data_IF_021574871210
#
_entry.id   IF_021574871210
#
_cell.length_a   1.000
_cell.length_b   1.000
_cell.length_c   1.000
_cell.angle_alpha   90.00
_cell.angle_beta   90.00
_cell.angle_gamma   90.00
#
_symmetry.space_group_name_H-M   'P 1'
#
loop_
_entity.id
_entity.type
_entity.pdbx_description
1 polymer ?
#
# COMPACT_ATOMS: atom_id res chain seq x y z
N UNK A 1 58.75 -22.33 22.27
CA UNK A 1 57.67 -22.37 21.34
C UNK A 1 57.17 -21.26 21.36
N UNK A 2 57.40 -20.47 20.63
CA UNK A 2 56.03 -18.97 20.38
C UNK A 2 55.35 -19.22 20.14
N UNK A 3 54.22 -18.19 20.46
CA UNK A 3 53.06 -17.83 19.83
C UNK A 3 51.78 -16.82 20.48
N UNK A 4 52.48 -15.37 20.58
CA UNK A 4 51.47 -14.26 21.11
C UNK A 4 50.83 -13.98 19.49
N UNK A 5 49.67 -13.38 19.90
CA UNK A 5 49.05 -12.68 18.78
C UNK A 5 47.77 -13.79 18.08
N UNK A 6 46.45 -12.87 17.77
CA UNK A 6 46.22 -12.04 17.76
C UNK A 6 44.26 -11.98 17.84
N UNK A 7 44.23 -11.18 18.56
CA UNK A 7 42.73 -11.14 18.42
C UNK A 7 42.18 -9.46 18.11
N UNK A 8 41.83 -9.60 16.64
CA UNK A 8 41.00 -8.40 15.94
C UNK A 8 40.04 -8.10 16.29
N UNK A 9 39.64 -7.09 17.17
CA UNK A 9 38.56 -6.61 17.14
C UNK A 9 38.09 -5.58 16.14
N UNK A 10 37.30 -5.93 15.07
CA UNK A 10 37.30 -4.34 14.10
C UNK A 10 35.99 -4.05 15.25
N UNK A 11 36.23 -2.91 15.54
CA UNK A 11 35.20 -2.12 15.78
C UNK A 11 34.68 -1.55 15.05
N UNK A 12 33.78 -2.09 14.02
CA UNK A 12 33.05 -1.24 12.81
C UNK A 12 32.50 0.34 13.54
N UNK A 13 32.92 1.71 13.95
CA UNK A 13 31.98 2.79 14.27
C UNK A 13 31.04 3.40 12.59
N UNK A 14 30.15 2.31 12.60
CA UNK A 14 29.10 2.48 11.86
C UNK A 14 28.11 3.79 12.50
N UNK A 15 29.54 5.07 12.33
CA UNK A 15 28.62 6.38 12.44
C UNK A 15 27.62 5.96 11.62
N UNK A 16 26.22 6.36 12.24
CA UNK A 16 24.72 6.19 11.58
C UNK A 16 25.07 7.47 10.77
N UNK A 17 25.34 7.87 9.58
CA UNK A 17 24.80 9.34 9.17
C UNK A 17 23.46 9.74 9.41
N UNK A 18 23.03 9.84 10.46
CA UNK A 18 22.15 10.55 10.80
C UNK A 18 21.35 11.16 9.86
N UNK A 19 19.91 10.60 8.61
CA UNK A 19 19.76 11.09 7.74
C UNK A 19 19.22 12.12 8.08
N UNK A 20 19.49 13.18 7.40
CA UNK A 20 19.02 14.06 6.82
C UNK A 20 18.20 14.98 5.82
N UNK A 21 16.91 14.85 6.83
CA UNK A 21 15.88 15.40 5.15
C UNK A 21 16.31 16.58 4.72
N UNK A 22 15.26 16.86 3.75
CA UNK A 22 15.45 18.43 3.16
C UNK A 22 15.60 19.34 4.08
N UNK A 23 16.62 20.29 3.51
CA UNK A 23 17.04 21.91 4.68
C UNK A 23 16.35 22.76 4.08
N UNK A 24 16.01 22.58 2.89
CA UNK A 24 15.03 23.95 2.50
C UNK A 24 14.29 23.28 1.61
N UNK A 25 12.77 23.99 1.76
CA UNK A 25 11.47 23.29 0.61
C UNK A 25 11.26 24.69 -0.63
N UNK A 26 11.54 24.08 -1.98
CA UNK A 26 11.11 25.26 -2.69
C UNK A 26 9.29 25.33 -2.32
N UNK A 27 8.73 26.41 -3.06
CA UNK A 27 7.48 26.38 -2.76
C UNK A 27 6.64 27.77 -3.38
N UNK A 28 5.35 27.17 -4.31
CA UNK A 28 4.75 28.43 -5.11
C UNK A 28 3.86 28.89 -3.71
N UNK A 29 3.95 30.30 -3.42
CA UNK A 29 2.65 31.06 -3.46
C UNK A 29 2.27 31.76 -4.50
N UNK A 30 0.72 31.19 -3.61
CA UNK A 30 -0.53 31.36 -4.74
C UNK A 30 -1.42 32.53 -4.15
N UNK A 31 -2.23 33.31 -5.60
CA UNK A 31 -3.11 34.53 -5.08
C UNK A 31 -4.23 34.52 -6.23
N UNK A 32 -5.60 35.05 -6.04
CA UNK A 32 -6.56 35.16 -7.02
C UNK A 32 -5.61 36.13 -7.22
N UNK A 33 -5.52 36.56 -8.77
CA UNK A 33 -5.19 37.43 -9.31
C UNK A 33 -6.44 38.14 -9.96
N UNK A 34 -6.49 39.23 -10.28
CA UNK A 34 -7.44 40.74 -11.04
C UNK A 34 -7.95 39.49 -12.43
N UNK A 35 -9.23 38.84 -12.04
CA UNK A 35 -9.74 38.26 -13.47
C UNK A 35 -9.31 36.85 -13.03
N UNK A 36 -9.98 35.46 -13.98
CA UNK A 36 -10.09 34.32 -13.65
C UNK A 36 -8.77 33.42 -13.65
N UNK A 37 -7.38 34.28 -13.37
CA UNK A 37 -6.06 34.21 -13.55
C UNK A 37 -5.64 33.80 -12.38
N UNK A 38 -4.92 32.64 -11.93
CA UNK A 38 -3.92 32.22 -10.41
C UNK A 38 -2.27 32.95 -10.72
N UNK A 39 -2.29 33.78 -10.05
CA UNK A 39 -0.80 34.09 -10.15
C UNK A 39 0.05 33.42 -8.97
N UNK A 40 1.25 32.90 -9.17
CA UNK A 40 2.08 32.14 -8.44
C UNK A 40 3.70 32.73 -8.49
N UNK A 41 4.25 32.93 -7.59
CA UNK A 41 5.32 33.47 -6.89
C UNK A 41 6.12 32.26 -6.37
N UNK A 42 7.57 32.45 -6.54
CA UNK A 42 8.94 31.21 -5.75
C UNK A 42 8.50 31.93 -4.28
N UNK A 43 8.67 31.41 -3.57
CA UNK A 43 8.83 31.06 -2.24
C UNK A 43 9.73 29.64 -1.68
N UNK A 44 9.99 30.18 0.15
CA UNK A 44 10.87 28.66 0.17
C UNK A 44 10.63 28.61 1.82
N UNK A 45 10.84 27.62 2.07
CA UNK A 45 10.77 26.90 3.36
C UNK A 45 11.79 26.59 3.88
N UNK A 46 12.82 27.33 4.83
CA UNK A 46 13.76 26.94 5.98
C UNK A 46 13.62 25.94 7.36
N UNK A 47 13.97 25.31 6.89
CA UNK A 47 14.06 24.25 8.03
C UNK A 47 14.70 23.71 9.10
N UNK A 48 16.04 23.98 8.30
CA UNK A 48 17.33 23.63 9.26
C UNK A 48 18.31 24.86 8.92
N UNK A 49 19.12 25.46 9.65
CA UNK A 49 20.39 26.09 9.38
C UNK A 49 21.50 25.35 9.12
N UNK A 50 22.53 25.54 8.28
CA UNK A 50 23.80 24.84 8.45
C UNK A 50 24.50 25.96 9.30
N UNK A 51 26.00 25.55 9.67
CA UNK A 51 27.13 25.92 10.59
C UNK A 51 27.45 27.83 9.44
N UNK A 52 27.33 27.79 8.34
CA UNK A 52 27.37 29.42 8.08
C UNK A 52 26.31 29.88 7.89
N UNK A 53 24.79 29.94 8.99
CA UNK A 53 23.83 30.78 8.03
C UNK A 53 22.80 30.07 7.54
N UNK A 54 21.66 30.90 7.32
CA UNK A 54 20.41 30.73 6.54
C UNK A 54 21.08 30.66 4.71
N UNK A 55 20.90 30.19 3.82
CA UNK A 55 21.67 30.15 2.23
C UNK A 55 20.68 31.56 2.12
N UNK A 56 21.70 32.22 1.58
CA UNK A 56 21.42 33.76 0.45
C UNK A 56 20.07 33.56 -0.54
N UNK A 57 19.06 33.85 -0.68
CA UNK A 57 18.36 33.82 -1.67
C UNK A 57 17.81 35.17 -2.21
N UNK A 58 18.17 35.48 -3.13
CA UNK A 58 18.31 36.63 -3.65
C UNK A 58 17.10 37.06 -5.11
N UNK A 59 17.15 35.36 -5.44
CA UNK A 59 15.89 35.10 -6.46
C UNK A 59 14.39 35.34 -5.96
N UNK A 60 13.99 35.17 -4.69
CA UNK A 60 13.14 35.23 -3.59
C UNK A 60 12.80 36.52 -2.99
N UNK A 61 11.37 37.02 -3.03
CA UNK A 61 10.97 37.60 -1.80
C UNK A 61 11.08 37.55 -0.34
N UNK A 62 11.64 38.49 0.17
CA UNK A 62 12.19 37.94 1.58
C UNK A 62 11.22 37.27 2.69
N UNK A 63 9.53 38.07 2.32
CA UNK A 63 8.27 38.22 2.92
C UNK A 63 7.82 36.33 2.56
N UNK A 64 8.76 36.07 1.31
CA UNK A 64 8.40 34.19 1.17
C UNK A 64 9.16 33.85 1.16
N UNK A 65 10.18 33.75 1.78
CA UNK A 65 11.62 33.34 2.27
C UNK A 65 10.95 33.02 4.06
N UNK A 66 10.53 32.14 4.34
CA UNK A 66 10.16 31.71 5.82
C UNK A 66 11.20 30.47 6.29
N UNK A 67 11.68 31.37 7.67
CA UNK A 67 12.04 30.64 8.54
C UNK A 67 11.71 29.66 9.40
N UNK A 68 11.10 28.52 9.51
CA UNK A 68 10.82 27.73 10.39
C UNK A 68 11.28 27.03 11.22
N UNK A 69 12.36 26.99 10.97
CA UNK A 69 13.54 26.19 11.87
C UNK A 69 13.51 26.06 13.41
N UNK A 70 13.38 27.62 13.90
CA UNK A 70 13.25 27.73 15.75
C UNK A 70 11.88 27.76 15.71
N UNK A 71 10.84 27.72 14.83
CA UNK A 71 9.56 28.37 15.35
C UNK A 71 8.74 27.36 14.89
N UNK A 72 8.79 25.40 14.77
CA UNK A 72 7.80 25.08 15.10
C UNK A 72 8.23 24.50 16.56
N UNK A 73 7.30 24.89 17.63
CA UNK A 73 7.43 24.50 19.01
C UNK A 73 6.61 22.99 18.91
N UNK A 74 6.05 22.64 18.29
CA UNK A 74 5.48 21.68 18.06
C UNK A 74 6.30 20.48 17.67
N UNK A 75 7.47 20.10 16.79
CA UNK A 75 8.17 19.88 16.01
C UNK A 75 7.65 19.15 15.23
N UNK A 76 6.30 19.17 14.76
CA UNK A 76 5.65 18.49 13.99
C UNK A 76 5.67 18.45 12.21
N UNK A 77 6.18 20.05 12.20
CA UNK A 77 6.70 19.72 10.49
C UNK A 77 8.01 19.14 10.35
N UNK A 78 8.61 20.02 11.33
CA UNK A 78 10.24 19.32 11.83
C UNK A 78 10.15 18.21 11.68
N UNK A 79 9.76 17.04 12.31
CA UNK A 79 10.15 15.72 12.25
C UNK A 79 9.53 15.07 11.18
N UNK A 80 8.63 15.88 10.54
CA UNK A 80 8.10 15.05 9.53
C UNK A 80 9.40 15.56 8.05
N UNK A 81 9.12 16.18 8.10
CA UNK A 81 10.35 16.59 7.14
C UNK A 81 12.28 15.69 6.70
N UNK A 82 12.48 15.71 8.59
CA UNK A 82 13.53 15.45 9.08
C UNK A 82 13.57 14.01 8.64
N UNK A 83 12.37 13.19 9.00
CA UNK A 83 11.78 11.52 8.41
C UNK A 83 12.10 11.35 6.49
N UNK A 84 11.89 11.80 6.14
CA UNK A 84 11.77 12.42 4.36
C UNK A 84 12.91 11.51 4.01
N UNK A 85 12.35 10.22 3.17
CA UNK A 85 14.06 10.19 2.86
C UNK A 85 14.62 10.81 1.39
N UNK A 86 16.04 10.47 1.41
CA UNK A 86 17.47 11.22 0.92
C UNK A 86 16.96 11.09 -0.47
N UNK A 87 16.63 9.57 -1.58
CA UNK A 87 16.11 9.30 -2.63
C UNK A 87 14.98 9.49 -2.80
N UNK A 88 13.79 10.05 -2.16
CA UNK A 88 12.28 10.57 -2.64
C UNK A 88 12.14 11.86 -3.40
N UNK A 89 11.52 12.03 -4.11
CA UNK A 89 11.54 13.38 -4.92
C UNK A 89 11.07 14.30 -4.19
N UNK A 90 11.66 15.92 -4.32
CA UNK A 90 10.53 16.31 -3.73
C UNK A 90 8.99 17.19 -3.32
N UNK A 91 8.73 17.60 -1.97
CA UNK A 91 8.05 17.56 -2.42
C UNK A 91 6.92 18.58 -3.21
N UNK A 92 5.81 18.80 -3.58
CA UNK A 92 5.18 19.12 -4.08
C UNK A 92 4.24 20.17 -2.80
N UNK A 93 4.98 21.79 -3.13
CA UNK A 93 4.80 23.14 -1.56
C UNK A 93 3.87 24.12 -2.35
N UNK A 94 2.87 24.31 -1.53
CA UNK A 94 2.19 25.34 -2.15
C UNK A 94 1.51 26.39 -0.70
N UNK A 95 1.80 27.23 -1.24
CA UNK A 95 1.54 29.02 0.06
C UNK A 95 0.67 29.63 -0.47
N UNK A 96 -0.13 30.13 0.68
CA UNK A 96 -1.49 30.43 -0.03
C UNK A 96 -1.31 31.80 1.48
N UNK A 97 -2.44 32.54 1.22
CA UNK A 97 -3.00 33.44 2.32
C UNK A 97 -4.03 32.75 2.91
N UNK A 98 -3.52 32.81 4.35
CA UNK A 98 -4.80 32.26 5.26
C UNK A 98 -5.83 33.34 5.78
N UNK A 99 -7.04 33.26 6.09
CA UNK A 99 -7.96 33.86 6.82
C UNK A 99 -8.73 33.26 8.14
N UNK A 100 -8.16 33.56 9.44
CA UNK A 100 -9.11 32.61 10.48
C UNK A 100 -10.30 33.41 10.24
N UNK A 101 -11.14 32.19 10.28
CA UNK A 101 -12.74 31.94 10.16
C UNK A 101 -13.13 30.59 10.98
N UNK A 102 -14.64 30.76 11.55
CA UNK A 102 -15.30 29.93 12.07
C UNK A 102 -15.56 29.18 10.65
N UNK A 103 -15.51 27.90 11.21
CA UNK A 103 -15.70 26.66 10.37
C UNK A 103 -17.38 26.56 10.19
N UNK A 104 -17.26 26.42 8.95
CA UNK A 104 -19.17 26.63 7.94
C UNK A 104 -20.10 25.61 8.34
N UNK A 105 -19.10 24.41 9.25
CA UNK A 105 -20.27 23.45 9.47
C UNK A 105 -21.06 23.62 10.61
N UNK A 106 -22.15 23.30 10.60
CA UNK A 106 -22.76 23.85 11.76
C UNK A 106 -22.70 22.90 13.18
N UNK A 107 -22.32 21.73 12.51
CA UNK A 107 -21.77 20.63 13.94
C UNK A 107 -20.61 21.36 14.61
N UNK A 108 -19.86 22.12 14.36
CA UNK A 108 -18.73 22.75 14.66
C UNK A 108 -19.03 23.89 15.22
N UNK A 109 -19.64 24.23 15.31
CA UNK A 109 -20.29 25.89 15.59
C UNK A 109 -19.94 25.92 17.61
N UNK A 110 -19.98 24.24 17.75
CA UNK A 110 -19.41 24.47 19.45
C UNK A 110 -17.89 25.04 19.32
N UNK A 111 -17.64 25.13 18.47
CA UNK A 111 -15.86 25.66 18.72
C UNK A 111 -15.46 26.85 19.03
N UNK A 112 -16.19 27.68 18.38
CA UNK A 112 -16.89 29.12 18.43
C UNK A 112 -17.87 29.44 19.14
N UNK A 113 -18.15 29.57 20.84
CA UNK A 113 -19.20 30.16 20.69
C UNK A 113 -19.90 31.16 20.89
N UNK A 114 -18.20 32.19 20.92
CA UNK A 114 -18.45 33.41 21.50
C UNK A 114 -18.35 34.20 19.58
N UNK A 115 -19.59 35.26 19.94
CA UNK A 115 -19.91 35.80 17.92
C UNK A 115 -18.59 37.19 18.13
N UNK A 116 -17.23 36.79 18.76
CA UNK A 116 -16.33 38.03 18.32
C UNK A 116 -14.85 37.04 18.26
N UNK A 117 -14.40 37.38 17.20
CA UNK A 117 -12.85 36.84 16.61
C UNK A 117 -11.90 37.42 17.28
N UNK A 118 -11.09 36.26 18.25
CA UNK A 118 -10.14 36.81 19.37
C UNK A 118 -9.09 37.30 18.71
N UNK A 119 -8.90 38.38 19.59
CA UNK A 119 -7.54 39.27 18.73
C UNK A 119 -6.47 38.69 19.15
N UNK A 120 -6.22 37.16 19.79
CA UNK A 120 -4.65 36.18 19.61
C UNK A 120 -4.52 35.99 18.33
N UNK A 121 -5.48 36.29 17.11
CA UNK A 121 -5.38 35.44 16.00
C UNK A 121 -5.07 36.84 15.37
N UNK A 122 -4.57 37.97 15.53
CA UNK A 122 -4.24 39.10 14.51
C UNK A 122 -2.92 39.01 13.93
N UNK A 123 -2.87 39.61 13.18
CA UNK A 123 -1.83 39.65 12.01
C UNK A 123 -1.79 38.91 10.65
N UNK A 124 -0.86 38.89 10.18
CA UNK A 124 -1.18 37.81 8.99
C UNK A 124 -0.61 35.99 8.63
N UNK A 125 -1.86 35.78 8.10
CA UNK A 125 -1.67 34.32 8.12
C UNK A 125 -1.28 33.50 6.73
N UNK A 126 -0.51 32.49 6.95
CA UNK A 126 -0.11 31.70 5.51
C UNK A 126 -0.62 30.12 5.91
N UNK A 127 -1.26 29.47 4.90
CA UNK A 127 -1.13 28.05 4.57
C UNK A 127 -0.51 27.76 3.87
N UNK A 128 0.22 26.72 4.19
CA UNK A 128 1.42 25.54 3.61
C UNK A 128 1.00 24.50 3.13
N UNK A 129 0.62 23.82 1.97
CA UNK A 129 0.17 22.55 2.08
C UNK A 129 1.17 22.15 1.16
N UNK A 130 1.69 20.67 1.56
CA UNK A 130 3.02 19.97 1.14
C UNK A 130 1.75 18.04 0.49
N UNK A 131 2.31 18.01 -0.42
CA UNK A 131 2.31 16.73 -0.75
C UNK A 131 3.64 15.83 -1.65
N UNK A 132 3.61 14.27 -1.38
CA UNK A 132 4.31 14.00 -2.35
C UNK A 132 3.66 12.10 -2.13
N UNK A 133 4.33 11.31 -2.36
CA UNK A 133 4.30 9.81 -2.62
C UNK A 133 4.37 9.11 -0.92
N UNK A 134 5.52 10.09 -0.49
CA UNK A 134 5.80 9.86 1.45
C UNK A 134 4.62 10.76 2.41
N UNK A 135 4.04 11.55 2.09
CA UNK A 135 3.49 12.45 3.05
C UNK A 135 2.55 13.07 2.47
N UNK A 136 1.66 13.62 3.14
CA UNK A 136 0.65 14.91 3.00
C UNK A 136 0.48 15.89 4.17
N UNK A 137 0.96 17.46 3.95
CA UNK A 137 0.50 17.87 5.15
C UNK A 137 0.17 19.17 4.62
N UNK A 138 -0.50 19.49 6.13
CA UNK A 138 -1.15 21.39 5.35
C UNK A 138 -1.04 22.03 7.25
N UNK A 139 -0.18 23.10 7.09
CA UNK A 139 0.44 23.79 7.95
C UNK A 139 -0.20 25.06 7.61
N UNK A 140 -0.35 25.89 9.34
CA UNK A 140 -0.67 27.27 9.49
C UNK A 140 0.26 27.71 10.50
N UNK A 141 0.84 29.03 9.08
CA UNK A 141 1.77 29.74 10.37
C UNK A 141 1.40 31.11 10.17
N UNK A 142 2.10 31.74 11.02
CA UNK A 142 2.37 33.51 11.32
C UNK A 142 3.22 34.18 11.07
N UNK A 143 3.39 34.61 9.98
CA UNK A 143 4.80 35.30 9.39
C UNK A 143 4.80 36.20 10.45
N UNK A 144 6.46 37.17 10.82
CA UNK A 144 6.69 37.66 11.35
C UNK A 144 5.93 39.27 10.77
N UNK A 145 5.98 40.70 10.94
CA UNK A 145 5.56 41.72 9.98
C UNK A 145 6.92 42.26 9.45
N UNK A 146 8.09 42.50 9.52
CA UNK A 146 8.97 42.84 9.31
C UNK A 146 9.96 41.59 8.95
N UNK A 147 10.58 41.11 7.56
CA UNK A 147 11.85 40.60 7.45
C UNK A 147 13.21 41.01 8.33
N UNK A 148 13.48 40.06 8.91
CA UNK A 148 14.47 40.48 9.96
C UNK A 148 15.81 40.48 9.05
N UNK A 149 16.85 41.09 9.31
CA UNK A 149 17.82 40.71 8.72
C UNK A 149 19.13 40.20 9.52
N UNK A 150 19.69 38.58 9.19
CA UNK A 150 20.57 38.23 9.72
C UNK A 150 21.30 36.95 9.22
N UNK A 151 22.30 36.67 8.94
CA UNK A 151 23.19 37.29 8.04
C UNK A 151 22.23 37.88 6.54
N UNK A 152 21.10 36.99 6.51
CA UNK A 152 20.71 37.33 5.20
C UNK A 152 19.37 37.42 5.50
N UNK A 153 18.23 38.37 4.38
CA UNK A 153 17.10 39.07 4.66
C UNK A 153 16.05 37.31 4.47
N UNK A 154 15.57 37.26 5.81
CA UNK A 154 14.46 35.92 5.80
C UNK A 154 13.46 36.83 6.85
N UNK A 155 12.02 36.26 6.31
CA UNK A 155 11.26 36.30 7.71
C UNK A 155 10.91 34.97 8.49
N UNK A 156 11.05 35.50 10.28
CA UNK A 156 10.83 33.90 10.75
C UNK A 156 8.92 34.01 10.67
N UNK A 157 8.70 32.34 10.60
CA UNK A 157 6.89 32.64 10.71
C UNK A 157 6.85 30.90 11.84
N UNK A 158 6.29 31.21 12.92
CA UNK A 158 5.80 30.39 13.80
C UNK A 158 4.53 29.58 13.75
N UNK A 159 4.99 28.11 13.52
CA UNK A 159 4.06 27.20 13.19
C UNK A 159 3.04 27.12 14.03
N UNK A 160 1.63 27.04 13.95
CA UNK A 160 0.67 26.87 14.86
C UNK A 160 -0.11 26.00 15.52
N UNK A 161 -0.55 25.47 13.88
CA UNK A 161 -1.51 24.15 13.61
C UNK A 161 -0.42 23.49 12.40
N UNK A 162 -0.24 22.11 12.60
CA UNK A 162 0.47 21.28 11.14
C UNK A 162 -0.79 20.20 11.39
N UNK A 163 -1.54 19.60 10.18
CA UNK A 163 -2.22 18.65 10.43
C UNK A 163 -1.42 17.32 9.33
N UNK A 164 -1.12 16.36 9.59
CA UNK A 164 -0.13 15.52 8.63
C UNK A 164 -0.93 14.04 8.40
N UNK A 165 -0.48 13.34 7.41
CA UNK A 165 -0.64 11.83 7.39
C UNK A 165 0.57 11.63 7.08
N UNK A 166 1.49 9.96 7.46
CA UNK A 166 2.29 9.65 6.56
C UNK A 166 1.89 8.50 5.90
N UNK A 167 0.41 8.21 5.40
CA UNK A 167 0.08 7.53 4.19
C UNK A 167 -0.94 8.54 3.53
N UNK A 168 0.20 8.86 2.22
CA UNK A 168 -0.94 9.75 1.37
C UNK A 168 -1.48 9.18 0.42
N UNK A 169 -1.17 7.68 -0.16
CA UNK A 169 -2.14 6.73 -0.73
C UNK A 169 -2.01 5.58 -0.22
N UNK A 170 -2.92 5.52 0.88
CA UNK A 170 -2.93 3.96 1.40
C UNK A 170 -3.71 2.90 0.56
N UNK A 171 -2.92 2.03 0.62
CA UNK A 171 -3.14 1.03 -0.20
C UNK A 171 -4.11 -0.62 0.40
N UNK A 172 -5.17 -0.60 0.83
CA UNK A 172 -5.74 -2.06 1.13
C UNK A 172 -6.13 -2.73 0.61
N UNK A 173 -6.14 -3.81 0.83
CA UNK A 173 -6.93 -5.36 0.60
C UNK A 173 -8.04 -5.67 0.37
N UNK A 174 -8.69 -5.59 -0.60
CA UNK A 174 -10.55 -5.75 -0.38
C UNK A 174 -10.64 -6.91 0.59
N UNK A 175 -12.17 -6.22 1.14
CA UNK A 175 -12.44 -6.69 2.14
C UNK A 175 -11.82 -6.48 3.55
N UNK A 176 -10.74 -6.06 4.07
CA UNK A 176 -9.67 -6.03 4.91
C UNK A 176 -10.12 -4.11 5.23
N UNK A 177 -10.07 -4.12 6.49
CA UNK A 177 -10.28 -2.74 6.77
C UNK A 177 -9.14 -1.36 6.65
N UNK A 178 -9.36 -0.12 6.41
CA UNK A 178 -8.09 0.33 6.12
C UNK A 178 -8.45 1.19 7.37
N UNK A 179 -7.11 1.84 7.34
CA UNK A 179 -6.60 2.58 8.49
C UNK A 179 -5.50 4.06 7.92
N UNK A 180 -6.33 5.28 8.03
CA UNK A 180 -5.72 6.32 7.22
C UNK A 180 -5.31 7.05 8.68
N UNK A 181 -3.97 7.00 8.46
CA UNK A 181 -3.23 7.67 9.13
C UNK A 181 -3.24 9.30 9.04
N UNK A 182 -3.78 9.40 10.43
CA UNK A 182 -3.68 11.20 10.65
C UNK A 182 -3.08 12.08 11.76
N UNK A 183 -2.26 12.66 11.97
CA UNK A 183 -1.54 13.50 13.07
C UNK A 183 -1.88 14.69 12.78
N UNK A 184 -2.20 15.58 13.87
CA UNK A 184 -1.79 16.72 14.12
C UNK A 184 -1.12 17.41 15.54
N UNK A 185 -0.79 18.87 15.16
CA UNK A 185 -0.45 19.24 16.45
C UNK A 185 -0.65 21.00 16.64
N UNK A 186 -0.50 21.35 17.63
CA UNK A 186 -1.07 22.55 18.14
C UNK A 186 -0.48 23.24 19.19
N UNK A 187 -0.21 24.88 18.45
CA UNK A 187 0.48 25.69 19.24
C UNK A 187 -0.11 27.13 19.73
N UNK A 188 -0.96 27.20 20.79
CA UNK A 188 -1.66 28.45 20.94
C UNK A 188 -0.53 29.54 20.59
N UNK A 189 -1.05 31.03 20.00
CA UNK A 189 -0.43 32.03 19.18
C UNK A 189 0.00 32.51 20.20
N UNK A 190 -0.21 32.84 21.81
CA UNK A 190 0.02 33.52 22.79
C UNK A 190 -0.33 32.87 23.96
N UNK A 191 0.87 33.30 25.03
CA UNK A 191 0.59 32.92 26.15
C UNK A 191 -0.78 33.33 27.40
N UNK A 192 -1.46 34.40 26.47
CA UNK A 192 -2.46 35.24 27.01
C UNK A 192 -3.64 33.94 26.80
N UNK A 193 -3.74 33.81 25.12
CA UNK A 193 -4.67 33.01 24.67
C UNK A 193 -4.53 31.54 25.36
N UNK A 194 -3.50 31.37 25.79
CA UNK A 194 -2.97 29.80 26.84
C UNK A 194 -3.70 30.09 27.73
N UNK A 195 -3.74 31.40 28.55
CA UNK A 195 -4.63 31.38 29.86
C UNK A 195 -6.27 31.58 30.12
N UNK A 196 -6.43 31.68 29.03
CA UNK A 196 -8.30 32.33 28.72
C UNK A 196 -8.77 31.29 28.59
N UNK A 197 -8.20 30.19 27.85
CA UNK A 197 -8.51 28.26 27.96
C UNK A 197 -8.38 27.43 29.60
N UNK A 198 -9.45 26.89 29.88
CA UNK A 198 -9.55 25.85 30.75
C UNK A 198 -8.29 24.90 30.24
N UNK A 199 -7.40 25.16 31.36
CA UNK A 199 -5.87 24.18 31.33
C UNK A 199 -6.35 23.02 31.38
N UNK A 200 -5.27 22.97 29.77
CA UNK A 200 -5.24 22.12 28.94
C UNK A 200 -5.12 21.98 27.96
N UNK A 201 -5.48 20.93 26.73
CA UNK A 201 -5.47 21.56 25.25
C UNK A 201 -7.11 21.55 25.09
N UNK A 202 -7.56 22.57 23.82
CA UNK A 202 -8.42 23.00 23.55
C UNK A 202 -9.70 21.70 22.51
N UNK A 203 -10.71 22.02 23.47
CA UNK A 203 -11.64 20.99 21.64
C UNK A 203 -11.35 21.21 20.47
N UNK A 204 -11.73 20.07 19.68
CA UNK A 204 -11.26 20.33 18.32
C UNK A 204 -12.14 19.35 17.72
N UNK A 205 -12.41 19.48 16.72
CA UNK A 205 -13.68 19.00 15.44
C UNK A 205 -12.45 18.26 14.81
N UNK A 206 -12.57 17.06 14.08
CA UNK A 206 -12.39 16.17 13.14
C UNK A 206 -13.26 16.17 12.22
N UNK A 207 -12.98 15.68 10.72
CA UNK A 207 -13.73 15.44 9.86
C UNK A 207 -13.32 14.75 8.52
N UNK A 208 -14.04 13.68 8.50
CA UNK A 208 -13.64 12.56 7.37
C UNK A 208 -14.88 12.79 6.30
N UNK A 209 -14.25 13.09 4.94
CA UNK A 209 -15.14 12.94 3.56
C UNK A 209 -14.26 12.21 2.70
N UNK A 210 -15.17 11.80 2.09
CA UNK A 210 -14.74 11.12 0.43
C UNK A 210 -15.31 11.99 -0.77
N UNK A 211 -14.35 12.56 -1.27
CA UNK A 211 -14.95 12.98 -2.59
C UNK A 211 -14.99 11.89 -3.77
N UNK A 212 -16.33 12.05 -4.14
CA UNK A 212 -15.89 11.39 -5.78
C UNK A 212 -17.06 12.56 -6.42
N UNK A 213 -16.73 12.45 -7.93
CA UNK A 213 -17.59 13.10 -8.30
C UNK A 213 -17.81 14.65 -8.42
N UNK A 214 -16.71 15.21 -7.57
CA UNK A 214 -17.28 16.28 -7.40
C UNK A 214 -17.98 16.94 -6.20
N UNK A 215 -18.68 15.86 -5.54
CA UNK A 215 -19.32 15.70 -4.53
C UNK A 215 -18.77 15.44 -3.15
N UNK A 216 -18.38 15.70 -2.31
CA UNK A 216 -18.14 15.36 -0.81
C UNK A 216 -18.94 14.88 0.04
N UNK A 217 -18.81 13.50 0.32
CA UNK A 217 -19.67 12.67 1.24
C UNK A 217 -19.04 13.06 2.49
N UNK A 218 -19.63 13.58 3.48
CA UNK A 218 -19.36 13.21 4.68
C UNK A 218 -19.78 11.72 5.25
N UNK A 219 -18.48 11.54 5.83
CA UNK A 219 -18.66 10.17 6.62
C UNK A 219 -18.13 10.12 8.00
N UNK A 220 -17.35 10.87 8.66
CA UNK A 220 -17.39 11.37 10.14
C UNK A 220 -17.13 12.20 10.63
N UNK A 221 -17.61 12.77 11.72
CA UNK A 221 -17.34 14.08 12.44
C UNK A 221 -17.26 13.82 13.78
N UNK A 222 -16.53 14.68 14.45
CA UNK A 222 -16.86 14.39 15.89
C UNK A 222 -16.04 15.64 16.67
N UNK A 223 -16.29 16.28 17.62
CA UNK A 223 -15.64 17.07 18.34
C UNK A 223 -15.53 17.05 19.70
N UNK A 224 -14.39 15.90 19.85
CA UNK A 224 -13.81 15.59 21.66
C UNK A 224 -13.62 17.19 22.07
N UNK A 225 -13.78 16.71 23.48
CA UNK A 225 -14.05 17.60 24.37
C UNK A 225 -15.02 18.77 24.51
N UNK A 226 -16.11 18.20 23.56
CA UNK A 226 -17.29 19.16 23.53
C UNK A 226 -18.51 17.98 23.69
N UNK A 227 -19.55 18.47 24.19
CA UNK A 227 -20.49 17.79 24.18
C UNK A 227 -21.75 18.46 23.12
N UNK A 228 -22.00 17.40 22.09
CA UNK A 228 -22.49 18.30 21.18
C UNK A 228 -23.31 16.96 19.74
N UNK A 229 -24.03 17.77 19.66
CA UNK A 229 -25.35 16.58 18.32
C UNK A 229 -24.17 16.12 17.05
N UNK A 230 -23.16 14.77 17.05
CA UNK A 230 -22.73 14.96 15.73
C UNK A 230 -23.42 14.38 14.25
N UNK A 231 -23.31 14.18 13.47
CA UNK A 231 -23.66 13.61 12.38
C UNK A 231 -23.31 12.21 12.67
N UNK A 232 -24.22 11.75 12.09
CA UNK A 232 -24.37 10.14 12.07
C UNK A 232 -23.02 9.50 11.04
N UNK A 233 -22.18 8.46 11.75
CA UNK A 233 -20.96 8.27 11.09
C UNK A 233 -21.96 7.35 10.14
N UNK A 234 -21.02 7.14 8.96
CA UNK A 234 -20.87 6.36 7.35
C UNK A 234 -19.90 5.44 7.11
N UNK A 235 -20.70 4.15 6.60
CA UNK A 235 -20.21 2.94 6.65
C UNK A 235 -19.41 2.03 7.58
N UNK A 236 -19.86 2.35 8.98
CA UNK A 236 -19.67 1.61 9.90
C UNK A 236 -18.23 2.35 10.75
N UNK A 237 -17.90 3.67 9.81
CA UNK A 237 -16.22 4.44 10.09
C UNK A 237 -16.47 4.69 11.67
N UNK A 238 -15.06 4.49 11.91
CA UNK A 238 -14.39 5.66 13.25
C UNK A 238 -13.58 6.02 13.09
N UNK A 239 -13.15 7.02 14.43
CA UNK A 239 -11.86 7.57 14.40
C UNK A 239 -11.31 7.17 15.60
N UNK A 240 -9.87 7.46 15.62
CA UNK A 240 -8.86 7.75 16.93
C UNK A 240 -9.06 9.37 17.13
N UNK A 241 -10.00 9.94 17.58
CA UNK A 241 -9.97 11.10 17.85
C UNK A 241 -9.33 11.72 19.43
N UNK A 242 -8.12 12.38 19.58
CA UNK A 242 -7.60 12.64 20.88
C UNK A 242 -6.47 13.17 20.59
N UNK A 243 -6.45 14.09 22.26
CA UNK A 243 -4.87 14.59 22.31
C UNK A 243 -4.32 13.45 22.98
N UNK A 244 -2.93 13.51 22.19
CA UNK A 244 -2.00 12.61 23.09
C UNK A 244 -1.33 13.33 25.06
N UNK A 245 -1.20 14.39 24.64
CA UNK A 245 -1.01 14.76 25.91
C UNK A 245 -2.21 15.64 26.43
N UNK A 246 -2.21 16.31 27.90
CA UNK A 246 -3.21 17.01 28.52
C UNK A 246 -1.72 18.29 29.27
N UNK A 247 -1.31 18.36 28.73
CA UNK A 247 0.00 19.34 29.08
C UNK A 247 -0.54 20.66 29.57
N UNK A 248 0.11 21.20 30.48
CA UNK A 248 -1.56 22.48 30.63
C UNK A 248 -1.14 23.79 30.12
N UNK A 249 -0.21 23.89 29.24
CA UNK A 249 -0.04 25.87 28.17
C UNK A 249 0.95 24.92 26.91
N UNK A 250 0.34 23.57 26.22
CA UNK A 250 0.96 22.89 25.14
C UNK A 250 2.34 23.65 24.79
N UNK A 251 3.15 22.79 23.53
CA UNK A 251 2.32 22.56 22.75
C UNK A 251 1.44 21.42 22.82
N UNK A 252 0.81 21.13 22.01
CA UNK A 252 0.02 19.48 21.98
C UNK A 252 0.10 18.93 20.85
N UNK A 253 0.03 17.46 20.85
CA UNK A 253 0.44 16.37 19.72
C UNK A 253 -0.84 15.63 19.53
N UNK A 254 -1.98 15.21 18.83
CA UNK A 254 -2.87 14.64 18.37
C UNK A 254 -3.65 13.51 17.80
N UNK A 255 -4.35 12.93 17.45
CA UNK A 255 -4.58 11.60 16.71
C UNK A 255 -6.04 12.55 16.43
N UNK A 256 -6.23 11.63 14.92
CA UNK A 256 -7.44 11.72 14.13
C UNK A 256 -7.43 10.62 13.21
N UNK A 257 -7.14 9.57 13.28
CA UNK A 257 -6.41 8.47 12.32
C UNK A 257 -7.66 7.61 12.02
N UNK A 258 -8.79 7.55 11.30
CA UNK A 258 -9.69 6.96 10.34
C UNK A 258 -9.57 5.43 9.99
N UNK A 259 -10.56 4.89 10.49
CA UNK A 259 -10.99 3.57 10.43
C UNK A 259 -12.00 3.17 9.98
N UNK A 260 -11.97 2.48 8.47
CA UNK A 260 -12.90 2.04 7.87
C UNK A 260 -13.20 0.33 7.46
N UNK A 261 -13.89 -0.36 7.61
CA UNK A 261 -13.78 -1.83 7.93
C UNK A 261 -14.60 -2.11 6.79
N UNK A 262 -14.15 -3.40 6.26
CA UNK A 262 -14.64 -4.35 5.56
C UNK A 262 -14.64 -3.18 3.89
N UNK A 263 -13.21 -2.67 3.60
CA UNK A 263 -13.33 -1.73 2.25
C UNK A 263 -13.36 -2.50 0.46
N UNK A 264 -14.69 -2.14 0.61
CA UNK A 264 -15.30 -2.41 -0.83
C UNK A 264 -14.95 -1.28 -2.16
N UNK A 265 -14.58 -1.82 -3.36
CA UNK A 265 -14.17 -1.01 -4.92
C UNK A 265 -15.28 0.16 -4.72
N UNK A 266 -16.53 0.59 -4.17
CA UNK A 266 -16.99 1.68 -4.41
C UNK A 266 -16.20 3.24 -2.82
N UNK A 267 -15.50 2.19 -2.37
CA UNK A 267 -15.14 3.70 -1.46
C UNK A 267 -13.56 3.88 -1.62
N UNK A 268 -13.18 3.56 -3.06
CA UNK A 268 -12.04 3.71 -3.11
C UNK A 268 -11.88 5.63 -3.53
N UNK A 269 -11.28 6.16 -3.75
CA UNK A 269 -10.76 7.34 -4.05
C UNK A 269 -10.19 8.14 -3.06
N UNK A 270 -10.55 9.61 -3.87
CA UNK A 270 -10.55 10.91 -2.82
C UNK A 270 -10.15 11.03 -1.27
N UNK A 271 -10.02 10.94 -0.43
CA UNK A 271 -10.20 11.21 1.28
C UNK A 271 -10.03 12.52 1.44
N UNK A 272 -10.60 13.55 2.11
CA UNK A 272 -9.92 14.53 3.06
C UNK A 272 -10.74 14.52 4.33
N UNK A 273 -9.04 14.61 5.41
CA UNK A 273 -9.08 14.93 6.78
C UNK A 273 -9.06 16.31 6.64
N UNK A 274 -9.94 17.17 7.67
CA UNK A 274 -10.06 18.43 8.30
C UNK A 274 -9.96 18.67 9.61
N UNK A 275 -9.05 19.35 10.06
CA UNK A 275 -8.95 19.06 11.87
C UNK A 275 -9.24 20.96 12.00
N UNK A 276 -10.41 21.02 12.52
CA UNK A 276 -11.30 22.11 12.88
C UNK A 276 -10.42 22.65 14.36
N UNK A 277 -9.88 23.96 14.79
CA UNK A 277 -9.80 24.43 16.03
C UNK A 277 -10.68 25.45 15.99
N UNK A 278 -11.11 26.68 16.96
CA UNK A 278 -11.64 27.82 17.23
C UNK A 278 -10.50 28.79 16.02
N UNK A 279 -11.33 28.80 14.89
CA UNK A 279 -11.22 29.74 13.84
C UNK A 279 -9.85 28.97 12.90
N UNK A 280 -9.53 27.62 13.20
CA UNK A 280 -8.45 27.84 12.63
C UNK A 280 -8.82 26.03 11.78
N UNK A 281 -8.68 25.67 10.69
CA UNK A 281 -8.72 24.85 10.02
C UNK A 281 -7.30 24.34 9.53
N UNK A 282 -6.58 22.60 9.31
CA UNK A 282 -6.00 22.34 8.13
C UNK A 282 -6.50 21.11 7.80
N UNK A 283 -6.60 20.88 5.88
CA UNK A 283 -6.85 19.89 5.87
C UNK A 283 -5.91 19.06 5.08
N UNK A 284 -5.61 17.73 5.28
CA UNK A 284 -5.04 16.78 4.51
C UNK A 284 -5.74 16.24 3.14
N UNK A 285 -5.10 15.78 2.31
CA UNK A 285 -5.58 15.04 1.10
C UNK A 285 -5.06 13.16 1.10
N UNK A 286 -5.83 12.30 1.02
CA UNK A 286 -5.22 10.99 0.60
C UNK A 286 -6.47 10.11 -0.29
N UNK A 287 -5.33 9.41 -1.26
CA UNK A 287 -6.24 8.53 -2.20
C UNK A 287 -5.92 7.23 -1.57
N UNK A 288 -6.90 6.76 -1.24
CA UNK A 288 -7.53 5.05 -1.27
C UNK A 288 -7.37 4.64 -2.08
N UNK A 289 -6.05 3.66 -2.25
CA UNK A 289 -6.56 2.72 -3.29
C UNK A 289 -6.57 1.21 -2.72
N UNK A 290 -7.66 0.33 -3.52
CA UNK A 290 -8.16 -1.18 -3.54
C UNK A 290 -7.30 -1.60 -4.25
N UNK A 291 -7.12 -3.28 -3.47
CA UNK A 291 -6.42 -4.17 -4.39
C UNK A 291 -6.69 -5.46 -3.84
N UNK A 292 -7.02 -6.42 -4.78
CA UNK A 292 -6.94 -7.64 -4.12
C UNK A 292 -6.39 -9.36 -5.39
N UNK A 293 -5.06 -9.12 -5.23
CA UNK A 293 -4.36 -10.49 -5.58
C UNK A 293 -4.83 -11.51 -6.56
N UNK A 294 -5.17 -12.07 -7.43
CA UNK A 294 -5.62 -13.14 -8.29
C UNK A 294 -5.34 -14.39 -7.77
N UNK A 295 -6.31 -15.27 -7.76
CA UNK A 295 -6.05 -16.84 -7.68
C UNK A 295 -5.98 -17.29 -9.03
N UNK A 296 -4.98 -17.90 -9.31
CA UNK A 296 -4.27 -18.42 -10.62
C UNK A 296 -4.45 -20.12 -10.65
N UNK A 297 -5.76 -20.49 -11.23
CA UNK A 297 -5.62 -22.16 -11.43
C UNK A 297 -6.01 -22.34 -13.17
N UNK A 298 -5.38 -23.48 -13.43
CA UNK A 298 -5.88 -24.12 -14.80
C UNK A 298 -6.59 -24.96 -14.88
N UNK A 299 -7.25 -25.99 -16.00
CA UNK A 299 -7.83 -26.14 -16.54
C UNK A 299 -8.43 -27.05 -17.87
N UNK A 300 -7.80 -28.77 -18.00
CA UNK A 300 -7.81 -29.38 -17.06
C UNK A 300 -6.30 -29.63 -16.00
N UNK A 301 -6.36 -30.09 -15.12
CA UNK A 301 -5.14 -30.11 -14.43
C UNK A 301 -5.14 -31.17 -13.48
N UNK A 302 -3.92 -32.00 -12.71
CA UNK A 302 -2.97 -31.38 -12.91
C UNK A 302 -2.30 -32.16 -14.38
N UNK A 303 -2.53 -32.50 -15.10
CA UNK A 303 -1.98 -33.23 -16.61
C UNK A 303 -2.80 -33.25 -17.68
N UNK A 304 -2.46 -33.26 -18.66
CA UNK A 304 -2.69 -32.90 -20.32
C UNK A 304 -2.61 -34.23 -20.85
N UNK A 305 -3.47 -34.95 -21.73
CA UNK A 305 -2.60 -36.48 -22.76
C UNK A 305 -2.96 -35.67 -24.44
N UNK A 306 -2.06 -36.15 -25.09
CA UNK A 306 -2.48 -35.98 -27.09
C UNK A 306 -1.60 -37.32 -27.26
N UNK A 307 -2.18 -37.79 -28.39
CA UNK A 307 -1.48 -38.60 -29.43
C UNK A 307 -0.40 -37.51 -29.88
N UNK A 308 0.76 -38.23 -30.59
CA UNK A 308 2.26 -37.54 -31.42
C UNK A 308 1.12 -37.14 -32.58
N UNK A 309 1.56 -35.84 -33.23
CA UNK A 309 0.47 -35.35 -34.20
C UNK A 309 -1.29 -35.16 -33.66
N UNK A 310 -1.84 -35.21 -32.70
CA UNK A 310 -2.44 -34.38 -32.02
C UNK A 310 -2.12 -33.70 -31.10
N UNK A 311 -3.64 -32.23 -31.33
CA UNK A 311 -3.54 -31.61 -30.16
C UNK A 311 -4.40 -31.45 -28.84
N UNK A 312 -3.84 -31.27 -27.52
CA UNK A 312 -4.54 -31.29 -26.58
C UNK A 312 -5.62 -30.92 -26.41
N UNK A 313 -6.12 -30.99 -25.08
CA UNK A 313 -7.23 -30.17 -25.10
C UNK A 313 -7.16 -28.48 -25.01
N UNK A 314 -8.41 -28.15 -24.94
CA UNK A 314 -7.77 -26.35 -24.68
C UNK A 314 -7.63 -26.29 -23.51
N UNK A 315 -6.83 -25.20 -22.86
CA UNK A 315 -6.48 -25.25 -21.57
C UNK A 315 -7.05 -23.96 -21.34
N UNK A 316 -7.71 -23.72 -20.36
CA UNK A 316 -8.34 -22.40 -19.29
C UNK A 316 -7.77 -21.67 -18.44
N UNK A 317 -7.52 -20.76 -18.42
CA UNK A 317 -6.47 -20.14 -17.39
C UNK A 317 -7.89 -19.37 -16.33
N UNK A 318 -8.02 -19.97 -15.24
CA UNK A 318 -9.01 -19.00 -14.35
C UNK A 318 -8.54 -18.59 -13.45
N UNK A 319 -8.41 -16.93 -13.90
CA UNK A 319 -7.92 -15.65 -12.54
C UNK A 319 -9.29 -15.04 -11.81
N UNK A 320 -8.83 -15.44 -10.55
CA UNK A 320 -10.39 -15.38 -9.59
C UNK A 320 -10.14 -14.52 -9.03
N UNK A 321 -11.38 -13.52 -8.93
CA UNK A 321 -11.35 -12.65 -7.53
C UNK A 321 -10.20 -11.80 -7.34
N UNK A 322 -10.13 -10.80 -8.57
CA UNK A 322 -8.65 -9.74 -8.35
C UNK A 322 -9.46 -8.44 -8.52
N UNK A 323 -9.00 -7.42 -8.02
CA UNK A 323 -9.04 -6.00 -8.32
C UNK A 323 -7.74 -5.22 -8.13
N UNK A 324 -7.49 -3.90 -9.21
CA UNK A 324 -8.03 -3.71 -10.31
C UNK A 324 -8.69 -4.61 -11.46
N UNK A 325 -9.18 -4.31 -12.24
CA UNK A 325 -10.06 -5.09 -13.00
C UNK A 325 -8.96 -4.98 -14.79
N UNK A 326 -8.05 -3.34 -14.25
CA UNK A 326 -7.55 -2.46 -15.30
C UNK A 326 -5.68 -3.33 -15.22
N UNK A 327 -4.78 -3.53 -16.86
CA UNK A 327 -3.42 -3.99 -16.63
C UNK A 327 -3.05 -5.46 -16.02
N UNK A 328 -4.82 -6.27 -16.24
CA UNK A 328 -4.31 -7.66 -16.14
C UNK A 328 -3.83 -8.21 -17.66
N UNK A 329 -2.74 -9.33 -17.51
CA UNK A 329 -2.13 -9.86 -19.10
C UNK A 329 -2.26 -11.27 -18.68
N UNK A 330 -2.39 -11.90 -19.13
CA UNK A 330 -2.24 -13.50 -19.72
C UNK A 330 -1.26 -14.13 -20.71
N UNK A 331 -0.18 -14.50 -20.02
CA UNK A 331 0.97 -15.31 -21.22
C UNK A 331 1.12 -16.75 -20.92
N UNK A 332 1.35 -17.21 -21.66
CA UNK A 332 1.34 -19.12 -22.03
C UNK A 332 2.68 -19.30 -22.48
N UNK A 333 2.87 -20.04 -21.57
CA UNK A 333 4.68 -20.96 -21.97
C UNK A 333 4.67 -22.56 -22.05
N UNK A 334 5.65 -22.80 -22.50
CA UNK A 334 5.69 -24.21 -22.65
C UNK A 334 7.23 -24.66 -22.05
N UNK A 335 7.51 -25.26 -20.83
CA UNK A 335 8.39 -25.27 -20.20
C UNK A 335 8.90 -26.84 -20.18
N UNK A 336 10.26 -26.70 -20.54
CA UNK A 336 10.35 -28.34 -20.48
C UNK A 336 10.91 -28.77 -21.78
N UNK A 337 11.39 -30.27 -22.29
CA UNK A 337 11.35 -30.89 -23.19
C UNK A 337 12.81 -30.97 -23.18
N UNK A 338 13.05 -31.26 -24.41
CA UNK A 338 14.81 -31.30 -24.73
C UNK A 338 15.74 -30.33 -24.51
N UNK A 339 15.15 -29.63 -25.27
CA UNK A 339 15.77 -28.42 -25.62
C UNK A 339 15.77 -26.99 -24.03
N UNK A 340 15.13 -27.72 -22.97
CA UNK A 340 15.50 -26.97 -21.72
C UNK A 340 15.43 -25.43 -21.83
N UNK A 341 14.28 -25.05 -22.21
CA UNK A 341 14.05 -23.49 -22.40
C UNK A 341 12.30 -23.19 -22.37
N UNK A 342 12.25 -22.05 -21.40
CA UNK A 342 10.86 -21.23 -21.74
C UNK A 342 10.68 -20.71 -23.31
N UNK A 343 9.79 -21.39 -23.27
CA UNK A 343 9.28 -20.75 -25.34
C UNK A 343 7.59 -20.13 -25.28
N UNK A 344 7.44 -19.29 -25.53
CA UNK A 344 6.27 -19.27 -25.91
C UNK A 344 5.11 -19.68 -27.01
N UNK A 345 4.28 -19.83 -26.34
CA UNK A 345 3.68 -21.02 -27.24
C UNK A 345 2.83 -20.40 -28.11
N UNK A 346 3.04 -20.99 -29.82
CA UNK A 346 2.23 -21.15 -30.86
C UNK A 346 0.85 -21.58 -30.68
N UNK A 347 -0.66 -20.94 -31.20
CA UNK A 347 -1.62 -21.40 -30.81
C UNK A 347 -2.61 -20.17 -30.73
N UNK A 348 -4.14 -20.54 -30.43
CA UNK A 348 -5.14 -19.47 -30.05
C UNK A 348 -5.39 -19.14 -29.58
N UNK A 349 -4.88 -18.07 -28.96
CA UNK A 349 -5.87 -17.49 -27.52
C UNK A 349 -6.51 -16.54 -27.67
N UNK A 350 -7.49 -16.62 -26.21
CA UNK A 350 -8.04 -15.51 -26.39
C UNK A 350 -9.01 -15.19 -24.81
N UNK A 351 -9.00 -14.16 -24.97
CA UNK A 351 -9.83 -14.25 -22.60
C UNK A 351 -11.42 -13.91 -22.93
N UNK A 352 -11.82 -14.69 -22.35
CA UNK A 352 -13.22 -14.10 -21.77
C UNK A 352 -13.65 -12.75 -21.51
N UNK A 353 -14.94 -12.41 -21.76
CA UNK A 353 -15.35 -11.34 -20.76
C UNK A 353 -15.12 -10.82 -19.24
N UNK A 354 -15.13 -10.01 -18.78
CA UNK A 354 -15.35 -9.65 -17.14
C UNK A 354 -16.41 -10.55 -16.63
N UNK A 355 -16.18 -11.08 -15.66
CA UNK A 355 -16.95 -11.17 -14.71
C UNK A 355 -17.01 -10.71 -13.36
N UNK A 356 -18.14 -9.85 -12.57
CA UNK A 356 -18.27 -9.10 -11.69
C UNK A 356 -18.87 -10.11 -11.05
N UNK A 357 -18.55 -9.63 -9.26
CA UNK A 357 -19.00 -10.81 -7.88
C UNK A 357 -19.39 -9.34 -7.68
N UNK A 358 -20.47 -9.62 -6.64
CA UNK A 358 -20.53 -9.04 -5.19
C UNK A 358 -20.08 -8.17 -4.17
N UNK A 359 -18.36 -8.95 -4.39
CA UNK A 359 -17.61 -8.14 -3.10
C UNK A 359 -17.03 -7.17 -4.01
N UNK A 360 -17.30 -6.47 -5.26
CA UNK A 360 -17.03 -5.79 -6.39
C UNK A 360 -15.78 -6.46 -7.29
N UNK A 361 -15.35 -7.50 -6.52
CA UNK A 361 -13.87 -8.23 -7.22
C UNK A 361 -14.37 -8.65 -8.60
N UNK A 362 -13.14 -8.91 -9.15
CA UNK A 362 -13.64 -9.35 -10.85
C UNK A 362 -13.03 -10.69 -11.32
N UNK A 363 -13.44 -11.48 -12.46
CA UNK A 363 -12.92 -12.86 -12.60
C UNK A 363 -12.64 -12.63 -14.11
N UNK A 364 -11.69 -13.20 -14.52
CA UNK A 364 -11.71 -13.83 -15.90
C UNK A 364 -10.76 -14.95 -16.32
N UNK A 365 -11.02 -15.87 -17.39
CA UNK A 365 -10.54 -16.62 -17.82
C UNK A 365 -9.62 -16.88 -19.07
N UNK A 366 -8.55 -16.76 -19.22
CA UNK A 366 -7.42 -17.08 -20.44
C UNK A 366 -7.72 -18.42 -21.18
N UNK A 367 -8.41 -18.76 -22.41
CA UNK A 367 -7.83 -19.72 -23.12
C UNK A 367 -7.10 -19.83 -23.77
N UNK A 368 -6.19 -21.34 -24.11
CA UNK A 368 -5.37 -21.25 -25.35
C UNK A 368 -5.67 -22.65 -25.93
N UNK A 369 -5.92 -22.81 -26.40
CA UNK A 369 -5.55 -23.79 -28.01
C UNK A 369 -4.24 -24.49 -28.37
N UNK A 370 -3.72 -25.60 -28.04
CA UNK A 370 -2.35 -25.96 -28.20
C UNK A 370 -2.32 -25.95 -29.75
N UNK A 371 -1.33 -26.08 -30.59
CA UNK A 371 -0.63 -26.88 -31.66
C UNK A 371 -0.80 -28.23 -31.36
N UNK A 372 -0.39 -28.86 -32.32
CA UNK A 372 -0.20 -30.34 -32.26
C UNK A 372 1.21 -30.60 -31.60
N UNK A 373 1.25 -31.68 -30.72
CA UNK A 373 2.16 -31.92 -29.90
C UNK A 373 3.25 -33.20 -30.30
N UNK A 374 4.62 -33.31 -30.45
CA UNK A 374 5.53 -34.13 -30.64
C UNK A 374 5.72 -34.84 -29.58
N UNK A 375 6.73 -35.79 -29.79
CA UNK A 375 6.82 -37.00 -28.83
C UNK A 375 8.23 -36.52 -27.72
N UNK A 376 8.90 -35.30 -28.79
CA UNK A 376 9.82 -34.47 -27.83
C UNK A 376 9.43 -33.49 -26.68
N UNK A 377 7.99 -33.19 -26.49
CA UNK A 377 7.25 -32.42 -25.61
C UNK A 377 6.69 -33.25 -24.14
N UNK A 378 7.11 -34.63 -24.18
CA UNK A 378 6.56 -35.60 -23.09
C UNK A 378 7.12 -34.76 -22.17
N UNK A 379 6.45 -35.02 -21.26
CA UNK A 379 6.86 -34.24 -19.70
C UNK A 379 7.01 -32.90 -19.68
N UNK A 380 6.54 -32.18 -20.70
CA UNK A 380 6.57 -30.85 -20.63
C UNK A 380 5.41 -29.97 -20.02
N UNK A 381 5.68 -28.70 -19.75
CA UNK A 381 4.84 -28.14 -18.91
C UNK A 381 4.31 -26.86 -19.44
N UNK A 382 2.94 -26.91 -19.77
CA UNK A 382 2.23 -25.85 -20.26
C UNK A 382 1.93 -24.63 -18.62
N UNK A 383 2.00 -23.33 -19.14
CA UNK A 383 2.54 -21.97 -18.00
C UNK A 383 1.76 -21.59 -18.41
N UNK A 384 0.38 -21.24 -17.41
CA UNK A 384 -0.04 -19.71 -17.67
C UNK A 384 0.66 -19.01 -16.34
N UNK A 385 1.22 -17.67 -17.11
CA UNK A 385 1.88 -16.46 -16.16
C UNK A 385 0.46 -15.07 -16.38
N UNK A 386 0.08 -14.98 -14.68
CA UNK A 386 -0.51 -14.02 -14.92
C UNK A 386 0.28 -12.97 -14.51
N UNK A 387 0.20 -11.59 -15.17
CA UNK A 387 1.07 -10.67 -14.80
C UNK A 387 -0.32 -9.37 -14.13
N UNK A 388 -0.15 -8.55 -13.08
CA UNK A 388 -1.19 -7.71 -12.17
C UNK A 388 -0.10 -6.70 -11.49
N UNK A 389 -0.81 -5.53 -11.32
CA UNK A 389 -0.59 -4.79 -10.23
C UNK A 389 -0.33 -4.68 -8.96
N UNK A 390 -1.24 -6.08 -8.18
CA UNK A 390 -1.10 -6.55 -7.03
C UNK A 390 -0.18 -7.79 -6.80
N UNK A 391 0.25 -8.33 -8.32
CA UNK A 391 1.53 -9.23 -7.98
C UNK A 391 2.77 -8.68 -8.20
N UNK A 392 3.72 -9.85 -7.49
CA UNK A 392 5.22 -9.20 -7.72
C UNK A 392 5.41 -9.33 -9.54
N UNK A 393 6.44 -8.63 -9.48
CA UNK A 393 7.16 -8.76 -11.25
C UNK A 393 7.17 -9.81 -11.95
N UNK A 394 7.60 -10.74 -11.00
CA UNK A 394 7.64 -12.24 -11.90
C UNK A 394 6.17 -12.91 -12.20
N UNK A 395 5.14 -12.36 -11.36
CA UNK A 395 3.97 -12.54 -11.81
C UNK A 395 3.44 -13.38 -10.92
N UNK A 396 2.26 -14.42 -11.51
CA UNK A 396 1.41 -15.29 -10.98
C UNK A 396 1.43 -16.60 -11.97
N UNK A 397 1.89 -17.80 -11.18
CA UNK A 397 1.98 -18.98 -12.57
C UNK A 397 1.64 -19.99 -11.86
N UNK A 398 0.29 -20.59 -12.93
CA UNK A 398 -0.21 -21.99 -13.14
C UNK A 398 0.40 -23.16 -14.15
N UNK A 399 0.68 -24.10 -13.48
CA UNK A 399 0.98 -24.91 -14.68
C UNK A 399 0.35 -26.65 -14.63
N UNK A 400 0.55 -27.28 -16.04
CA UNK A 400 -0.15 -28.31 -15.97
C UNK A 400 1.08 -29.16 -16.87
N UNK A 401 1.04 -30.23 -16.68
CA UNK A 401 1.82 -31.64 -17.21
C UNK A 401 1.20 -31.92 -18.41
N UNK A 402 2.13 -31.87 -19.75
CA UNK A 402 2.44 -32.69 -20.79
C UNK A 402 2.42 -33.91 -21.06
N UNK A 403 1.57 -35.09 -21.39
CA UNK A 403 1.93 -36.48 -20.91
C UNK A 403 1.40 -36.65 -22.70
N UNK A 404 2.63 -37.71 -23.14
CA UNK A 404 2.34 -37.60 -25.13
C UNK A 404 2.45 -38.95 -25.01
N UNK A 405 1.19 -39.71 -25.79
CA UNK A 405 0.57 -41.37 -25.39
C UNK A 405 1.83 -42.26 -26.13
N UNK A 406 1.91 -42.86 -25.43
CA UNK A 406 2.93 -44.11 -26.46
C UNK A 406 4.33 -43.78 -25.77
N UNK A 407 4.32 -43.23 -24.89
CA UNK A 407 5.88 -43.03 -24.65
C UNK A 407 5.80 -43.00 -23.14
N UNK A 408 5.00 -43.19 -22.12
CA UNK A 408 5.25 -43.50 -21.08
C UNK A 408 5.68 -45.10 -20.60
N UNK A 409 6.40 -45.45 -20.65
CA UNK A 409 6.56 -46.64 -20.21
C UNK A 409 5.85 -47.37 -19.26
N UNK A 410 5.97 -48.22 -18.43
CA UNK A 410 5.27 -49.45 -17.62
C UNK A 410 5.83 -48.51 -15.99
N UNK A 411 4.28 -48.49 -15.32
CA UNK A 411 4.91 -47.59 -13.81
C UNK A 411 5.97 -48.50 -12.95
N UNK A 412 6.47 -48.18 -12.14
CA UNK A 412 7.17 -49.25 -11.36
C UNK A 412 6.31 -50.26 -10.72
N UNK A 413 4.91 -49.44 -10.20
CA UNK A 413 4.22 -50.33 -9.65
C UNK A 413 3.53 -51.54 -11.00
N UNK A 414 3.20 -51.01 -12.14
CA UNK A 414 2.80 -51.70 -13.34
C UNK A 414 4.11 -53.14 -13.23
N UNK A 415 5.40 -52.88 -12.91
CA UNK A 415 6.59 -53.56 -12.84
C UNK A 415 6.58 -54.54 -11.83
N UNK A 416 5.80 -54.17 -10.30
CA UNK A 416 6.11 -54.79 -9.29
C UNK A 416 4.66 -55.73 -9.41
N UNK A 417 3.65 -55.23 -10.09
CA UNK A 417 2.12 -56.06 -10.70
C UNK A 417 2.65 -57.11 -11.86
N UNK A 418 3.36 -56.80 -12.39
CA UNK A 418 3.99 -57.74 -13.26
C UNK A 418 4.74 -59.46 -12.73
N UNK A 419 5.80 -58.62 -11.49
CA UNK A 419 6.68 -59.56 -11.06
C UNK A 419 5.88 -60.49 -10.29
N UNK A 420 5.01 -59.67 -9.35
CA UNK A 420 3.81 -60.61 -8.43
C UNK A 420 2.85 -61.67 -9.12
N UNK A 421 2.52 -61.31 -10.13
CA UNK A 421 1.49 -61.98 -11.05
C UNK A 421 2.47 -63.12 -11.58
N UNK A 422 3.53 -62.77 -12.15
CA UNK A 422 4.36 -64.32 -12.74
C UNK A 422 5.27 -65.15 -11.36
N UNK A 423 5.15 -64.27 -10.31
CA UNK A 423 5.98 -65.61 -9.29
C UNK A 423 4.69 -66.59 -8.65
N UNK A 424 3.04 -65.68 -8.55
CA UNK A 424 2.14 -66.20 -8.33
C UNK A 424 1.72 -67.48 -9.38
N UNK A 425 1.88 -67.12 -10.82
CA UNK A 425 1.48 -68.35 -11.57
C UNK A 425 2.78 -69.69 -11.85
N UNK A 426 3.96 -68.82 -11.59
CA UNK A 426 4.84 -69.59 -11.03
C UNK A 426 4.73 -70.65 -9.64
N UNK A 427 4.34 -70.03 -9.00
CA UNK A 427 4.07 -70.85 -7.83
C UNK A 427 2.69 -72.01 -7.86
N UNK A 428 1.39 -71.27 -8.58
CA UNK A 428 0.70 -72.29 -9.14
C UNK A 428 0.99 -73.96 -10.26
N UNK A 429 1.91 -73.10 -10.91
CA UNK A 429 2.04 -73.89 -11.94
C UNK A 429 2.95 -75.37 -11.22
N UNK A 430 4.02 -74.87 -10.01
CA UNK A 430 4.62 -75.41 -9.81
C UNK A 430 3.66 -76.47 -8.18
N UNK A 431 2.73 -76.04 -7.72
CA UNK A 431 2.19 -76.82 -6.97
C UNK A 431 1.18 -77.66 -8.04
N UNK A 432 0.89 -77.43 -8.63
CA UNK A 432 -0.04 -78.09 -9.59
C UNK A 432 0.75 -79.39 -10.20
N UNK A 433 2.34 -79.32 -10.63
CA UNK A 433 2.91 -79.69 -10.86
C UNK A 433 3.25 -81.15 -9.97
N UNK A 434 3.22 -80.73 -8.96
CA UNK A 434 3.59 -81.55 -7.30
C UNK A 434 2.61 -82.01 -6.95
N UNK A 435 1.39 -81.49 -6.74
CA UNK A 435 0.31 -82.79 -6.97
C UNK A 435 -0.30 -83.40 -8.11
N UNK A 436 -0.10 -83.27 -9.12
CA UNK A 436 0.27 -84.44 -10.45
C UNK A 436 1.30 -85.56 -10.08
N UNK A 437 2.47 -84.98 -9.60
CA UNK A 437 3.92 -85.71 -9.44
C UNK A 437 3.55 -86.81 -8.12
N UNK A 438 2.20 -86.14 -7.79
CA UNK A 438 2.19 -86.79 -6.04
C UNK A 438 1.07 -88.10 -6.50
N UNK A 439 -0.04 -87.59 -6.85
CA UNK A 439 -0.98 -88.28 -7.55
C UNK A 439 -0.76 -89.38 -7.98
N UNK A 440 0.50 -89.17 -8.94
CA UNK A 440 0.87 -90.32 -10.68
C UNK A 440 1.90 -91.61 -9.02
N UNK A 441 2.74 -90.61 -7.95
CA UNK A 441 3.01 -91.68 -7.23
C UNK A 441 2.51 -92.31 -6.24
N UNK A 442 1.26 -91.79 -5.80
CA UNK A 442 -0.01 -92.70 -4.99
C UNK A 442 -0.66 -93.81 -5.86
N UNK A 443 -0.54 -93.88 -7.43
CA UNK A 443 -1.23 -94.76 -8.00
C UNK A 443 -0.01 -95.73 -8.19
N UNK A 444 1.22 -95.89 -8.31
CA UNK A 444 2.29 -96.88 -8.55
C UNK A 444 2.25 -97.28 -6.95
N UNK A 445 2.15 -97.01 -5.88
CA UNK A 445 2.27 -97.66 -4.52
C UNK A 445 0.94 -98.67 -4.17
N UNK A 446 0.08 -98.16 -5.00
CA UNK A 446 -1.26 -98.97 -4.23
C UNK A 446 -1.10 -100.25 -5.29
N UNK A 447 -0.54 -100.38 -6.40
CA UNK A 447 -0.13 -101.66 -7.45
C UNK A 447 1.23 -102.44 -6.66
N UNK A 448 1.76 -102.21 -5.57
CA UNK A 448 2.78 -103.07 -4.79
C UNK A 448 1.95 -103.67 -3.62
N UNK A 449 0.73 -103.74 -3.14
CA UNK A 449 -0.28 -104.56 -2.30
C UNK A 449 -1.20 -105.33 -2.60
N UNK A 450 -0.77 -106.04 -4.00
CA UNK A 450 -1.62 -107.18 -4.26
C UNK A 450 -0.57 -108.36 -4.16
#
# INVERSE_FOLDING_TARGET
MKLLSLLLAVALDLVAAVSAGPAVIECWFVEDATGSHLAKRPGALLLRQGPGGPPPRIDLDPKLYLSVHVTDPAGALQDALRRYPQDAPAPHCEMSRYVPLPASANWASGLTPEQSCPRALDGAWLMVSMSSSVLSLSSLLQPQPEPEQEPVLITKATVVLTVLTHTPVPRVRLGQDAILDLSFSYMPPSPEAASSLDPGPPPFGLEWRRQHLGKGHLLLAATPGLDGQMPAAQEGAVAFAAWDDDDRWGPWTGNGTFWLPAVRPFQEGTYLATVHLPYLQGQVTLELAVYKPPRVSMTPSPLVWAAPGEAPPELACHVSHFYPSEGLEVEWELRGGTKGGSQKIEGQRWLSALHHHSDGSVSLSGYLRPPPVTAEQHGAHYTCRVHHSSLPASGRRAEVTLEVAGLSGPSLEDGVGLFLSSFLLLGLIKGLAWVAAYLSSKDSKEKVTA
#
